data_IF_034124018661
#
_entry.id   IF_034124018661
#
_cell.length_a   1.000
_cell.length_b   1.000
_cell.length_c   1.000
_cell.angle_alpha   90.00
_cell.angle_beta   90.00
_cell.angle_gamma   90.00
#
_symmetry.space_group_name_H-M   'P 1'
#
loop_
_entity.id
_entity.type
_entity.pdbx_description
1 polymer ?
#
# COMPACT_ATOMS: atom_id res chain seq x y z
N UNK A 1 -6.13 -18.33 29.68
CA UNK A 1 -6.74 -17.54 28.95
C UNK A 1 -7.99 -16.55 30.10
N UNK A 2 -7.94 -17.05 31.27
CA UNK A 2 -8.60 -16.31 32.27
C UNK A 2 -8.28 -14.93 32.65
N UNK A 3 -6.71 -14.85 33.08
CA UNK A 3 -6.04 -13.80 33.30
C UNK A 3 -6.03 -12.52 32.03
N UNK A 4 -5.78 -13.14 31.13
CA UNK A 4 -5.97 -12.08 29.72
C UNK A 4 -7.55 -11.29 29.63
N UNK A 5 -8.60 -12.27 29.89
CA UNK A 5 -9.98 -11.68 30.13
C UNK A 5 -10.03 -10.95 31.19
N UNK A 6 -9.88 -11.58 32.35
CA UNK A 6 -9.74 -10.16 34.02
C UNK A 6 -9.17 -9.21 33.90
N UNK A 7 -7.81 -9.20 32.92
CA UNK A 7 -7.02 -7.70 32.56
C UNK A 7 -7.80 -7.00 32.10
N UNK A 8 -8.26 -7.34 30.55
CA UNK A 8 -9.28 -6.44 29.49
C UNK A 8 -10.41 -5.73 30.58
N UNK A 9 -10.93 -6.70 31.34
CA UNK A 9 -11.93 -5.96 32.33
C UNK A 9 -11.91 -5.03 33.54
N UNK A 10 -10.99 -5.23 33.82
CA UNK A 10 -9.97 -4.43 34.53
C UNK A 10 -9.81 -2.87 33.93
N UNK A 11 -9.65 -3.10 32.73
CA UNK A 11 -8.98 -1.86 31.95
C UNK A 11 -9.35 -1.18 31.02
N UNK A 12 -10.85 -1.78 30.95
CA UNK A 12 -12.44 -1.47 29.92
C UNK A 12 -12.20 -0.03 29.71
N UNK A 13 -12.21 0.80 30.91
CA UNK A 13 -12.48 2.31 30.79
C UNK A 13 -11.01 3.25 30.41
N UNK A 14 -10.19 2.57 30.32
CA UNK A 14 -9.17 3.32 29.41
C UNK A 14 -8.85 2.42 27.93
N UNK A 15 -9.32 1.20 27.98
CA UNK A 15 -9.07 0.97 26.38
C UNK A 15 -10.27 0.99 25.57
N UNK A 16 -11.11 1.73 25.94
CA UNK A 16 -12.89 2.41 25.34
C UNK A 16 -12.87 3.49 25.96
N UNK A 17 -11.98 4.27 26.51
CA UNK A 17 -11.14 5.94 26.41
C UNK A 17 -11.18 6.56 25.25
N UNK A 18 -11.59 7.53 24.31
CA UNK A 18 -11.04 7.35 22.84
C UNK A 18 -9.66 7.85 22.56
N UNK A 19 -9.02 7.91 23.61
CA UNK A 19 -7.42 7.81 23.47
C UNK A 19 -6.96 6.28 23.59
N UNK A 20 -7.23 5.51 24.50
CA UNK A 20 -7.05 4.29 24.62
C UNK A 20 -7.25 3.84 23.24
N UNK A 21 -8.60 3.65 23.11
CA UNK A 21 -8.97 3.25 21.36
C UNK A 21 -7.85 3.81 20.35
N UNK A 22 -7.72 5.01 20.23
CA UNK A 22 -6.91 5.48 19.66
C UNK A 22 -5.10 4.84 19.64
N UNK A 23 -4.68 4.86 20.67
CA UNK A 23 -3.45 3.94 20.98
C UNK A 23 -3.61 2.52 20.14
N UNK A 24 -4.66 2.16 20.91
CA UNK A 24 -4.72 0.46 20.49
C UNK A 24 -4.61 0.40 18.60
N UNK A 25 -5.77 0.88 18.08
CA UNK A 25 -6.04 1.49 16.44
C UNK A 25 -4.67 1.58 15.96
N UNK A 26 -3.74 2.87 16.57
CA UNK A 26 -2.18 2.60 16.12
C UNK A 26 -1.53 1.53 15.89
N UNK A 27 -1.48 1.53 17.27
CA UNK A 27 -0.38 0.05 17.25
C UNK A 27 -0.81 -1.35 16.32
N UNK A 28 -2.26 -1.48 16.31
CA UNK A 28 -2.49 -2.42 14.98
C UNK A 28 -2.21 -1.91 13.90
N UNK A 29 -2.75 -0.62 13.30
CA UNK A 29 -1.91 -0.05 12.16
C UNK A 29 -0.60 -0.37 11.58
N UNK A 30 0.39 -0.35 12.63
CA UNK A 30 2.22 -0.96 12.67
C UNK A 30 2.24 -2.26 12.60
N UNK A 31 1.11 -2.79 12.88
CA UNK A 31 1.73 -4.28 12.70
C UNK A 31 0.77 -4.89 11.49
N UNK A 32 -0.28 -4.52 11.39
CA UNK A 32 -1.12 -4.47 10.22
C UNK A 32 -0.78 -3.88 8.91
N UNK A 33 0.33 -2.81 8.69
CA UNK A 33 0.98 -1.99 7.82
C UNK A 33 1.19 -2.89 6.96
N UNK A 34 -0.30 -3.24 5.85
CA UNK A 34 1.01 -4.14 4.71
C UNK A 34 1.41 -3.08 3.72
N UNK A 35 2.88 -3.31 3.63
CA UNK A 35 3.78 -2.87 2.99
C UNK A 35 3.37 -2.90 1.04
N UNK A 36 2.94 -1.80 1.56
CA UNK A 36 2.47 -1.58 -0.28
C UNK A 36 3.57 -2.29 -1.05
N UNK A 37 3.95 -3.59 -1.55
CA UNK A 37 4.41 -3.60 -2.61
C UNK A 37 4.33 -3.72 -3.63
N UNK A 38 4.41 -2.71 -4.37
CA UNK A 38 4.33 -1.82 -5.79
C UNK A 38 2.74 -2.12 -6.12
N UNK A 39 2.67 -0.72 -6.71
CA UNK A 39 1.41 -0.10 -7.22
C UNK A 39 0.79 -1.34 -8.38
N UNK A 40 0.16 -2.40 -8.06
CA UNK A 40 -0.29 -3.35 -9.39
C UNK A 40 -0.89 -2.70 -10.58
N UNK A 41 -0.21 -2.30 -11.66
CA UNK A 41 -0.61 -1.20 -12.39
C UNK A 41 -1.25 -2.54 -13.77
N UNK A 42 -2.79 -2.77 -14.16
CA UNK A 42 -2.79 -3.04 -14.88
C UNK A 42 -3.55 -2.33 -16.35
N UNK A 43 -2.38 -2.26 -17.61
CA UNK A 43 -3.05 -1.48 -18.81
C UNK A 43 -3.41 -2.78 -19.72
N UNK A 44 -4.35 -2.29 -20.31
CA UNK A 44 -4.64 -3.33 -21.43
C UNK A 44 -4.16 -2.74 -22.61
N UNK A 45 -2.94 -3.26 -23.17
CA UNK A 45 -2.84 -2.81 -25.00
C UNK A 45 -3.91 -3.54 -25.92
N UNK A 46 -3.85 -2.47 -27.39
CA UNK A 46 -4.38 -3.05 -28.66
C UNK A 46 -3.63 -3.57 -29.34
N UNK A 47 -3.96 -4.18 -30.91
CA UNK A 47 -3.15 -4.52 -31.57
C UNK A 47 -2.36 -3.66 -31.84
N UNK A 48 -0.93 -4.28 -32.06
CA UNK A 48 0.20 -2.92 -32.97
C UNK A 48 0.94 -2.46 -31.68
N UNK A 49 0.69 -2.61 -30.33
CA UNK A 49 1.23 -1.37 -29.01
C UNK A 49 2.27 -2.38 -28.22
N UNK A 50 3.10 -1.25 -27.68
CA UNK A 50 3.93 -1.91 -26.60
C UNK A 50 3.74 -1.11 -25.54
N UNK A 51 3.48 -1.71 -24.30
CA UNK A 51 2.44 -0.83 -23.25
C UNK A 51 4.25 -1.09 -22.37
N UNK A 52 4.33 0.45 -22.06
CA UNK A 52 5.74 0.65 -20.80
C UNK A 52 4.61 0.89 -19.32
N UNK A 53 5.38 0.02 -18.89
CA UNK A 53 4.75 0.56 -17.25
C UNK A 53 5.79 0.48 -15.96
N UNK A 54 6.16 1.35 -15.29
CA UNK A 54 7.24 1.39 -14.14
C UNK A 54 6.46 2.42 -12.74
N UNK A 55 6.82 1.51 -11.59
CA UNK A 55 6.15 2.35 -10.75
C UNK A 55 7.06 3.79 -10.26
N UNK A 56 8.17 4.03 -11.19
CA UNK A 56 9.11 4.93 -10.96
C UNK A 56 9.25 5.52 -12.14
N UNK A 57 10.92 5.61 -12.82
CA UNK A 57 10.82 6.09 -14.27
C UNK A 57 11.18 5.65 -15.32
N UNK A 58 10.97 5.63 -16.27
CA UNK A 58 10.81 4.98 -17.49
C UNK A 58 11.59 5.67 -18.46
N UNK A 59 12.65 5.48 -18.49
CA UNK A 59 13.51 5.82 -20.02
C UNK A 59 13.70 5.05 -21.32
N UNK A 60 12.71 5.64 -21.77
CA UNK A 60 12.55 5.15 -22.79
C UNK A 60 13.52 5.50 -24.24
N UNK A 61 14.68 4.89 -24.90
CA UNK A 61 15.78 5.28 -25.91
C UNK A 61 15.19 5.00 -27.14
N UNK A 62 14.54 5.67 -28.03
CA UNK A 62 14.40 5.92 -29.46
C UNK A 62 15.66 5.66 -30.51
N UNK A 63 15.77 5.05 -31.46
CA UNK A 63 17.18 4.86 -32.50
C UNK A 63 16.03 5.64 -33.19
N UNK A 64 16.13 7.20 -33.92
CA UNK A 64 16.06 7.80 -34.74
C UNK A 64 16.29 7.09 -35.99
N UNK A 65 14.70 6.94 -36.51
CA UNK A 65 15.14 6.34 -37.67
C UNK A 65 15.33 6.98 -38.80
N UNK A 66 16.28 6.83 -39.73
CA UNK A 66 16.47 7.82 -40.99
C UNK A 66 15.39 8.61 -41.88
N UNK A 67 14.01 8.22 -41.54
CA UNK A 67 12.83 8.34 -42.42
C UNK A 67 11.74 9.10 -41.23
N UNK A 68 12.79 9.45 -39.99
CA UNK A 68 11.60 10.41 -38.82
C UNK A 68 11.37 12.04 -39.72
N UNK A 69 10.51 12.71 -40.63
CA UNK A 69 9.81 13.68 -40.32
C UNK A 69 10.06 14.16 -39.60
N UNK A 70 10.38 15.28 -39.43
CA UNK A 70 10.32 16.57 -38.28
C UNK A 70 8.72 17.24 -38.05
#
# INVERSE_FOLDING_TARGET
MEEIVTWIFDNKKWLFSGIGFGIIVWIGRLIFKKTCTSSTQTIHSGNNSTNFQAGRDVNIRSKKKQTDVE
#
